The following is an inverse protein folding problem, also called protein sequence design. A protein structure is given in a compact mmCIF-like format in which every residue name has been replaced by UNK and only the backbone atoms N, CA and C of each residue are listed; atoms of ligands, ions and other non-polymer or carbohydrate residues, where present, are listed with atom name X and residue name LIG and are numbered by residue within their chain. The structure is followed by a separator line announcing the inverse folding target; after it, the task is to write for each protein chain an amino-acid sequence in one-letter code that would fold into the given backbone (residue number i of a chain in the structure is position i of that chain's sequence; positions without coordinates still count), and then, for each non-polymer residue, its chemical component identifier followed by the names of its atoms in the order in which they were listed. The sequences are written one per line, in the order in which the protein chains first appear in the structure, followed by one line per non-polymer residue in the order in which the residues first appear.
data_IF_891355278531
#
_entry.id   IF_891355278531
#
_cell.length_a   1.000
_cell.length_b   1.000
_cell.length_c   1.000
_cell.angle_alpha   90.00
_cell.angle_beta   90.00
_cell.angle_gamma   90.00
#
_symmetry.space_group_name_H-M   'P 1'
#
loop_
_entity.id
_entity.type
_entity.pdbx_description
1 polymer ?
#
# COMPACT_ATOMS: atom_id res chain seq x y z
N UNK A 1 8.73 -26.74 28.82
CA UNK A 1 8.98 -25.71 29.54
C UNK A 1 7.55 -24.85 30.29
N UNK A 2 7.60 -24.56 31.52
CA UNK A 2 6.59 -23.85 32.10
C UNK A 2 6.35 -22.44 31.64
N UNK A 3 4.96 -21.56 31.05
CA UNK A 3 4.77 -19.84 30.85
C UNK A 3 5.70 -19.48 31.53
N UNK A 4 6.67 -19.04 31.49
CA UNK A 4 7.32 -17.58 32.23
C UNK A 4 6.77 -16.50 31.95
N UNK A 5 6.17 -15.59 33.02
CA UNK A 5 5.48 -14.55 32.46
C UNK A 5 6.27 -13.69 31.84
N UNK A 6 5.60 -12.58 31.49
CA UNK A 6 6.33 -12.08 30.31
C UNK A 6 7.00 -10.04 31.10
N UNK A 7 6.27 -10.12 32.30
CA UNK A 7 6.86 -8.90 33.25
C UNK A 7 7.71 -9.72 34.80
N UNK A 8 8.79 -9.70 35.13
CA UNK A 8 9.24 -9.67 36.11
C UNK A 8 8.66 -9.22 37.58
N UNK A 9 8.95 -9.48 38.37
CA UNK A 9 8.70 -8.56 39.91
C UNK A 9 9.47 -7.66 40.13
N UNK A 10 10.08 -6.71 38.82
CA UNK A 10 10.51 -5.32 39.18
C UNK A 10 9.93 -4.72 38.41
N UNK A 11 9.16 -5.57 37.64
CA UNK A 11 8.10 -4.61 36.36
C UNK A 11 9.02 -4.86 35.14
N UNK A 12 10.03 -5.55 34.91
CA UNK A 12 11.04 -5.27 33.52
C UNK A 12 10.39 -6.28 32.34
N UNK A 13 10.08 -6.05 31.21
CA UNK A 13 9.58 -6.80 30.07
C UNK A 13 10.89 -7.20 29.70
N UNK A 14 10.52 -9.10 29.54
CA UNK A 14 11.27 -10.03 29.09
C UNK A 14 11.75 -9.59 27.93
N UNK A 15 12.86 -10.03 26.80
CA UNK A 15 12.84 -10.69 25.70
C UNK A 15 11.83 -11.51 25.20
N UNK A 16 11.26 -11.68 23.54
CA UNK A 16 10.41 -12.11 23.37
C UNK A 16 10.97 -13.23 22.55
N UNK A 17 10.58 -14.31 22.85
CA UNK A 17 11.43 -15.87 22.45
C UNK A 17 11.02 -16.84 21.37
N UNK A 18 11.54 -17.17 20.76
CA UNK A 18 10.82 -18.07 19.46
C UNK A 18 9.53 -18.56 19.80
N UNK A 19 9.53 -19.27 21.27
CA UNK A 19 8.47 -20.17 22.00
C UNK A 19 7.37 -19.23 22.21
N UNK A 20 7.46 -18.30 22.60
CA UNK A 20 6.23 -16.85 21.99
C UNK A 20 5.64 -16.46 20.53
N UNK A 21 6.34 -16.50 20.24
CA UNK A 21 6.30 -16.12 18.48
C UNK A 21 5.54 -17.50 18.13
N UNK A 22 6.03 -18.73 18.32
CA UNK A 22 4.92 -19.66 17.60
C UNK A 22 3.34 -19.81 18.29
N UNK A 23 3.07 -18.88 19.18
CA UNK A 23 1.73 -19.18 20.28
C UNK A 23 1.16 -17.83 19.27
N UNK A 24 1.25 -17.33 18.56
CA UNK A 24 0.69 -15.98 17.90
C UNK A 24 -0.47 -16.63 17.24
N UNK A 25 -1.42 -15.45 17.15
CA UNK A 25 -2.70 -16.15 16.34
C UNK A 25 -3.18 -14.73 15.25
N UNK A 26 -3.25 -15.42 14.39
CA UNK A 26 -4.03 -14.17 13.64
C UNK A 26 -5.37 -13.52 14.92
N UNK A 27 -5.50 -12.26 14.33
CA UNK A 27 -6.00 -11.28 14.90
C UNK A 27 -7.85 -11.52 15.23
N UNK A 28 -8.17 -12.01 13.85
CA UNK A 28 -9.82 -12.66 13.41
C UNK A 28 -10.30 -13.40 15.04
N UNK A 29 -8.52 -14.52 15.08
CA UNK A 29 -9.13 -15.90 16.09
C UNK A 29 -9.13 -15.37 17.03
N UNK A 30 -9.14 -14.25 17.69
CA UNK A 30 -8.45 -14.12 19.33
C UNK A 30 -9.61 -12.97 19.46
N UNK A 31 -9.54 -12.18 18.60
CA UNK A 31 -10.10 -10.60 18.91
C UNK A 31 -11.72 -10.72 19.02
N UNK A 32 -12.65 -10.18 19.98
CA UNK A 32 -13.77 -9.94 19.74
C UNK A 32 -14.34 -8.89 18.12
N UNK A 33 -15.32 -9.20 17.70
CA UNK A 33 -16.03 -8.87 16.78
C UNK A 33 -15.97 -7.63 16.56
N UNK A 34 -16.35 -6.79 17.59
CA UNK A 34 -16.38 -5.24 17.48
C UNK A 34 -15.06 -4.84 16.84
N UNK A 35 -13.78 -5.37 17.87
CA UNK A 35 -12.63 -4.44 17.90
C UNK A 35 -12.32 -4.97 16.34
N UNK A 36 -12.48 -5.99 15.71
CA UNK A 36 -12.15 -6.80 13.79
C UNK A 36 -12.46 -5.66 13.44
N UNK A 37 -13.65 -5.38 13.70
CA UNK A 37 -14.52 -3.60 12.40
C UNK A 37 -13.27 -2.82 12.47
N UNK A 38 -12.59 -2.48 13.90
CA UNK A 38 -12.17 -1.25 13.59
C UNK A 38 -10.58 -1.48 13.12
N UNK A 39 -10.30 -2.23 12.31
CA UNK A 39 -8.84 -2.91 12.11
C UNK A 39 -8.91 -2.37 10.95
N UNK A 40 -8.94 -1.47 10.16
CA UNK A 40 -9.08 -1.00 9.15
C UNK A 40 -7.79 -1.24 8.42
N UNK A 41 -7.64 -2.31 7.79
CA UNK A 41 -6.03 -2.73 6.71
C UNK A 41 -6.40 -2.11 5.80
N UNK A 42 -5.65 -1.01 5.05
CA UNK A 42 -5.55 -0.96 3.74
C UNK A 42 -5.37 -2.29 2.87
N UNK A 43 -6.25 -2.31 1.90
CA UNK A 43 -6.69 -3.58 1.27
C UNK A 43 -5.32 -3.29 -0.05
N UNK A 44 -5.23 -4.69 -0.15
CA UNK A 44 -4.00 -4.76 -1.64
C UNK A 44 -4.99 -4.36 -2.45
N UNK A 45 -3.51 -3.30 -2.82
CA UNK A 45 -3.86 -2.25 -4.73
C UNK A 45 -4.17 -3.55 -5.53
N UNK A 46 -5.64 -3.76 -5.54
CA UNK A 46 -6.28 -4.83 -6.67
C UNK A 46 -6.24 -4.16 -8.14
N UNK A 47 -5.06 -3.56 -8.40
CA UNK A 47 -5.90 -3.27 -9.74
C UNK A 47 -4.16 -2.52 -10.44
N UNK A 48 -3.49 -3.17 -12.19
CA UNK A 48 -2.31 -3.19 -12.35
C UNK A 48 -1.50 -2.35 -12.16
N UNK A 49 -0.17 -2.38 -11.54
CA UNK A 49 0.81 -1.09 -11.19
C UNK A 49 0.88 -0.54 -12.66
N UNK A 50 0.76 0.99 -12.73
CA UNK A 50 0.97 1.57 -13.81
C UNK A 50 2.88 1.28 -14.45
N UNK A 51 3.14 0.85 -15.33
CA UNK A 51 4.43 0.58 -15.76
C UNK A 51 5.21 1.84 -15.58
N UNK A 52 6.27 2.00 -14.65
CA UNK A 52 7.11 3.12 -14.89
C UNK A 52 8.09 3.34 -16.21
N UNK A 53 7.87 3.96 -17.10
CA UNK A 53 8.78 3.93 -18.30
C UNK A 53 9.30 5.43 -18.44
N UNK A 54 9.79 5.74 -19.03
CA UNK A 54 10.82 7.01 -19.83
C UNK A 54 10.85 7.31 -21.06
N UNK A 55 9.68 7.78 -21.29
CA UNK A 55 9.54 8.36 -22.67
C UNK A 55 10.22 10.18 -22.47
N UNK A 56 10.59 10.49 -23.86
CA UNK A 56 10.96 12.04 -24.21
C UNK A 56 9.80 12.60 -24.76
N UNK A 57 9.08 13.23 -24.26
CA UNK A 57 8.01 14.64 -24.80
C UNK A 57 8.67 15.50 -25.23
N UNK A 58 7.78 16.58 -26.29
CA UNK A 58 8.41 17.40 -26.65
C UNK A 58 8.32 18.65 -25.73
N UNK A 59 8.94 19.70 -25.84
CA UNK A 59 8.81 20.76 -24.53
C UNK A 59 7.36 21.84 -24.45
N UNK A 60 7.06 21.84 -25.50
CA UNK A 60 5.24 22.28 -25.62
C UNK A 60 4.48 21.32 -24.81
N UNK A 61 4.50 20.33 -25.46
CA UNK A 61 3.42 19.09 -24.78
C UNK A 61 3.44 18.97 -23.54
N UNK A 62 4.95 18.89 -23.12
CA UNK A 62 5.36 18.68 -21.13
C UNK A 62 5.17 20.29 -20.56
N UNK A 63 5.00 21.30 -21.10
CA UNK A 63 4.63 22.62 -20.50
C UNK A 63 3.27 23.00 -20.45
N UNK A 64 2.71 22.27 -21.54
CA UNK A 64 1.20 22.29 -21.13
C UNK A 64 0.42 21.27 -20.24
N UNK A 65 0.65 20.29 -20.16
CA UNK A 65 0.56 19.25 -18.82
C UNK A 65 0.88 20.22 -17.99
N UNK A 66 2.08 20.55 -17.41
CA UNK A 66 2.45 20.73 -15.85
C UNK A 66 2.19 22.12 -15.90
N UNK A 67 1.53 22.95 -16.32
CA UNK A 67 0.43 24.48 -16.47
C UNK A 67 -0.71 23.99 -15.51
N UNK A 68 -1.04 22.71 -16.21
CA UNK A 68 -2.32 22.21 -15.46
C UNK A 68 -2.31 22.30 -13.74
N UNK A 69 -1.35 22.04 -12.81
CA UNK A 69 -0.76 21.76 -11.81
C UNK A 69 -0.57 20.30 -11.43
N UNK A 70 -1.29 19.66 -10.48
CA UNK A 70 -0.92 18.51 -9.76
C UNK A 70 -1.92 17.57 -10.38
N UNK A 71 -0.94 16.71 -10.57
CA UNK A 71 -2.09 15.24 -11.17
C UNK A 71 -1.58 15.55 -12.89
N UNK A 72 -0.46 15.95 -13.58
CA UNK A 72 -0.43 16.67 -14.75
C UNK A 72 -0.24 15.27 -15.46
N UNK A 73 0.87 13.92 -14.66
CA UNK A 73 1.18 12.96 -14.78
C UNK A 73 0.19 11.76 -15.63
N UNK A 74 -1.01 12.19 -14.68
CA UNK A 74 -2.42 11.31 -14.54
C UNK A 74 -3.15 11.74 -15.67
N UNK A 75 -3.20 13.09 -16.15
CA UNK A 75 -4.31 13.79 -17.05
C UNK A 75 -3.26 13.49 -18.26
N UNK A 76 -1.78 13.32 -18.39
CA UNK A 76 -1.23 12.85 -20.06
C UNK A 76 -1.59 11.56 -20.19
N UNK A 77 -1.77 10.36 -18.85
CA UNK A 77 -2.13 9.14 -19.36
C UNK A 77 -3.18 9.03 -19.78
N UNK A 78 -4.40 9.90 -18.88
CA UNK A 78 -5.68 9.92 -19.65
C UNK A 78 -5.76 10.23 -21.04
N UNK A 79 -5.28 11.20 -21.56
CA UNK A 79 -5.11 12.09 -23.18
C UNK A 79 -4.56 11.04 -24.11
N UNK A 80 -3.34 10.36 -23.96
CA UNK A 80 -2.99 9.14 -24.23
C UNK A 80 -4.05 8.02 -24.58
N UNK A 81 -4.65 7.97 -23.50
CA UNK A 81 -6.13 6.51 -23.12
C UNK A 81 -7.28 6.82 -24.40
N UNK A 82 -7.44 8.56 -24.35
CA UNK A 82 -8.57 8.82 -25.16
C UNK A 82 -7.88 9.27 -26.81
N UNK A 83 -6.92 9.27 -26.67
CA UNK A 83 -6.15 9.01 -28.03
C UNK A 83 -6.21 7.76 -28.76
N UNK A 84 -5.81 6.88 -27.95
CA UNK A 84 -6.33 5.52 -28.27
C UNK A 84 -7.62 4.99 -28.68
N UNK A 85 -8.34 5.31 -28.09
CA UNK A 85 -9.61 5.23 -28.31
C UNK A 85 -10.41 5.55 -30.26
N UNK A 86 -9.33 6.37 -30.77
CA UNK A 86 -9.91 7.18 -31.91
C UNK A 86 -9.12 6.97 -32.82
N UNK A 87 -7.51 6.05 -32.69
CA UNK A 87 -6.56 6.35 -33.00
C UNK A 87 -6.17 5.49 -33.05
N UNK A 88 -5.35 4.04 -33.94
CA UNK A 88 -4.16 3.32 -33.66
C UNK A 88 -2.70 3.90 -33.48
N UNK A 89 -2.27 3.21 -32.88
CA UNK A 89 -0.79 3.33 -32.61
C UNK A 89 -0.03 2.59 -33.83
N UNK A 90 1.01 3.12 -34.80
CA UNK A 90 1.19 2.55 -35.99
C UNK A 90 2.41 1.66 -35.41
#
# INVERSE_FOLDING_TARGET
MPNTPLIDDEGEVRELTAHDLKRFKPARDVLPLALQKTLKMRGAQKAPTKVSTTIRLSPDVLEAFKSAGNGWQTRIDTALKDWLRTHSPA
#
